data_IF_059345551989
#
_entry.id   IF_059345551989
#
_cell.length_a   1.000
_cell.length_b   1.000
_cell.length_c   1.000
_cell.angle_alpha   90.00
_cell.angle_beta   90.00
_cell.angle_gamma   90.00
#
_symmetry.space_group_name_H-M   'P 1'
#
loop_
_entity.id
_entity.type
_entity.pdbx_description
1 polymer ?
#
# COMPACT_ATOMS: atom_id res chain seq x y z
N UNK A 1 8.30 8.89 -12.09
CA UNK A 1 7.10 9.21 -11.61
C UNK A 1 6.53 8.12 -10.57
N UNK A 2 6.74 8.34 -9.03
CA UNK A 2 6.21 7.42 -8.11
C UNK A 2 4.92 7.42 -7.86
N UNK A 3 4.73 5.76 -7.56
CA UNK A 3 2.91 5.27 -7.72
C UNK A 3 2.02 6.06 -6.61
N UNK A 4 2.97 7.15 -5.48
CA UNK A 4 2.52 7.65 -4.75
C UNK A 4 1.81 9.29 -5.49
N UNK A 5 2.93 9.98 -6.75
CA UNK A 5 1.87 10.92 -7.19
C UNK A 5 0.53 10.43 -7.88
N UNK A 6 0.50 9.53 -8.89
CA UNK A 6 -0.40 9.05 -9.13
C UNK A 6 -1.96 8.79 -8.23
N UNK A 7 -1.05 8.52 -6.88
CA UNK A 7 -2.25 8.10 -5.77
C UNK A 7 -2.76 9.60 -5.18
N UNK A 8 -2.12 10.68 -4.97
CA UNK A 8 -2.40 12.15 -5.20
C UNK A 8 -3.48 12.53 -6.15
N UNK A 9 -3.22 12.27 -7.32
CA UNK A 9 -4.00 13.24 -8.50
C UNK A 9 -5.20 12.24 -8.46
N UNK A 10 -5.28 11.05 -7.94
CA UNK A 10 -6.76 10.38 -8.02
C UNK A 10 -7.33 10.18 -6.48
N UNK A 11 -6.71 10.79 -6.08
CA UNK A 11 -7.59 10.77 -3.91
C UNK A 11 -6.91 12.52 -3.69
N UNK A 12 -7.02 13.48 -4.73
CA UNK A 12 -6.14 14.65 -3.42
C UNK A 12 -6.63 14.85 -2.04
N UNK A 13 -7.56 13.92 -1.25
CA UNK A 13 -7.55 14.60 0.15
C UNK A 13 -6.93 13.45 0.39
N UNK A 14 -6.28 12.52 0.23
CA UNK A 14 -4.98 11.49 0.95
C UNK A 14 -3.47 12.42 1.39
N UNK A 15 -3.52 13.09 0.42
CA UNK A 15 -2.27 13.69 0.48
C UNK A 15 -1.70 14.39 1.84
N UNK A 16 -2.69 15.09 2.44
CA UNK A 16 -2.75 15.27 4.09
C UNK A 16 -2.11 14.42 5.04
N UNK A 17 -2.49 13.51 4.89
CA UNK A 17 -1.41 11.90 5.87
C UNK A 17 -0.67 11.95 5.42
N UNK A 18 0.39 12.07 5.05
CA UNK A 18 1.42 12.26 4.45
C UNK A 18 2.40 13.37 5.24
N UNK A 19 2.08 14.63 5.51
CA UNK A 19 2.53 16.06 6.22
C UNK A 19 3.71 15.14 7.09
N UNK A 20 3.40 14.44 8.16
CA UNK A 20 4.62 13.64 8.62
C UNK A 20 5.78 13.11 8.24
N UNK A 21 5.70 13.25 6.94
CA UNK A 21 7.13 12.43 6.09
C UNK A 21 7.19 13.51 5.04
N UNK A 22 6.77 14.69 4.90
CA UNK A 22 7.32 15.64 4.20
C UNK A 22 6.54 15.51 2.88
N UNK A 23 5.70 15.22 2.46
CA UNK A 23 4.93 14.90 1.59
C UNK A 23 5.38 15.97 0.09
N UNK A 24 5.13 17.14 0.94
CA UNK A 24 5.65 18.79 -0.22
C UNK A 24 7.07 18.66 -0.71
N UNK A 25 7.64 17.71 -0.26
CA UNK A 25 9.20 17.17 -0.60
C UNK A 25 9.09 16.08 -0.98
N UNK A 26 8.56 15.24 -2.03
CA UNK A 26 8.57 14.09 -2.08
C UNK A 26 9.69 13.27 -2.66
N UNK A 27 11.40 14.22 -2.76
CA UNK A 27 12.86 13.64 -2.92
C UNK A 27 13.21 13.85 -1.54
N UNK A 28 12.53 14.36 -0.49
CA UNK A 28 13.12 14.38 0.52
C UNK A 28 13.55 12.67 1.17
N UNK A 29 14.71 12.64 2.00
CA UNK A 29 14.89 11.78 2.91
C UNK A 29 14.13 11.45 3.44
N UNK A 30 13.13 12.21 4.34
CA UNK A 30 11.63 11.92 4.70
C UNK A 30 10.97 10.90 4.45
N UNK A 31 10.33 11.37 3.16
CA UNK A 31 9.30 10.85 2.21
C UNK A 31 9.88 9.53 1.44
N UNK A 32 11.41 9.62 1.29
CA UNK A 32 12.23 8.48 0.40
C UNK A 32 11.90 7.11 1.51
N UNK A 33 12.15 7.81 3.06
CA UNK A 33 12.38 6.53 4.23
C UNK A 33 10.85 5.96 4.49
N UNK A 34 9.99 6.71 4.19
CA UNK A 34 8.46 6.51 4.31
C UNK A 34 8.47 5.53 2.78
N UNK A 35 8.58 5.55 1.58
CA UNK A 35 8.28 4.94 0.39
C UNK A 35 8.92 3.64 0.85
N UNK A 36 10.34 3.41 1.26
CA UNK A 36 10.90 2.25 1.89
C UNK A 36 10.33 1.28 2.81
N UNK A 37 9.51 2.12 3.70
CA UNK A 37 9.12 1.29 4.74
C UNK A 37 7.43 0.90 3.82
N UNK A 38 7.20 1.15 3.31
CA UNK A 38 5.85 0.75 2.26
C UNK A 38 6.00 -0.26 1.39
N UNK A 39 7.20 -0.58 0.72
CA UNK A 39 7.84 -1.54 -0.01
C UNK A 39 8.49 -2.75 0.75
N UNK A 40 9.09 -2.78 1.92
CA UNK A 40 9.62 -3.58 2.67
C UNK A 40 7.91 -4.13 3.54
N UNK A 41 7.19 -3.64 3.85
CA UNK A 41 6.02 -3.73 4.24
C UNK A 41 5.16 -4.64 3.56
N UNK A 42 5.09 -4.44 2.19
CA UNK A 42 5.03 -5.74 1.00
C UNK A 42 5.75 -6.55 0.48
N UNK A 43 6.64 -6.70 0.53
CA UNK A 43 7.84 -7.33 0.56
C UNK A 43 7.60 -8.51 1.83
N UNK A 44 7.48 -7.86 2.45
CA UNK A 44 6.72 -8.79 4.15
C UNK A 44 5.63 -9.45 3.42
N UNK A 45 4.76 -9.06 3.22
CA UNK A 45 3.50 -9.76 3.18
C UNK A 45 3.68 -10.99 1.78
N UNK A 46 4.45 -10.14 1.00
CA UNK A 46 4.85 -11.57 0.09
C UNK A 46 5.30 -12.46 0.35
N UNK A 47 6.54 -12.90 1.41
CA UNK A 47 7.52 -13.39 1.99
C UNK A 47 6.41 -14.37 3.20
N UNK A 48 5.12 -13.72 3.42
CA UNK A 48 4.28 -14.66 4.54
C UNK A 48 3.28 -15.35 3.24
N UNK A 49 3.56 -14.82 2.13
CA UNK A 49 2.36 -16.07 1.41
C UNK A 49 2.74 -17.66 1.28
N UNK A 50 1.59 -18.14 2.37
CA UNK A 50 1.79 -19.71 3.09
C UNK A 50 1.85 -20.27 4.20
N UNK A 51 2.24 -19.02 4.94
CA UNK A 51 2.10 -18.91 6.42
C UNK A 51 1.17 -18.35 6.86
N UNK A 52 -0.61 -18.69 7.02
CA UNK A 52 -1.63 -18.06 7.22
C UNK A 52 -1.44 -17.81 8.55
N UNK A 53 -0.61 -18.06 10.01
CA UNK A 53 -1.14 -17.30 10.55
C UNK A 53 0.32 -16.08 11.32
N UNK A 54 0.69 -16.20 10.47
CA UNK A 54 1.52 -15.50 10.39
C UNK A 54 1.73 -13.76 9.77
N UNK A 55 0.79 -14.60 8.46
CA UNK A 55 -0.04 -13.56 7.51
C UNK A 55 -0.99 -13.12 8.17
N UNK A 56 -1.82 -13.68 8.73
CA UNK A 56 -3.20 -12.88 9.72
C UNK A 56 -2.81 -11.75 10.73
N UNK A 57 -1.95 -12.27 11.53
CA UNK A 57 -1.39 -11.10 12.56
C UNK A 57 -0.82 -10.22 12.01
N UNK A 58 0.02 -10.10 10.73
CA UNK A 58 0.57 -9.11 10.31
C UNK A 58 -0.20 -8.11 9.56
N UNK A 59 -1.15 -9.00 8.57
CA UNK A 59 -2.44 -7.96 8.50
C UNK A 59 -3.27 -7.13 9.11
N UNK A 60 -3.65 -7.93 10.20
CA UNK A 60 -4.01 -7.30 11.37
C UNK A 60 -3.25 -6.16 12.19
N UNK A 61 -1.98 -6.15 12.53
CA UNK A 61 -1.50 -5.21 12.92
C UNK A 61 -1.00 -3.74 12.02
N UNK A 62 -0.98 -4.39 10.52
CA UNK A 62 -1.62 -2.82 9.41
C UNK A 62 -2.13 -2.73 9.67
N UNK A 63 -3.56 -3.02 9.42
CA UNK A 63 -5.08 -3.23 9.50
C UNK A 63 -4.86 -1.89 10.99
N UNK A 64 -4.58 -1.91 12.01
CA UNK A 64 -5.03 -1.25 13.63
C UNK A 64 -3.83 0.22 12.79
N UNK A 65 -2.60 -0.27 12.71
CA UNK A 65 -1.54 1.03 12.11
C UNK A 65 -2.36 2.24 11.07
N UNK A 66 -3.42 1.59 10.14
CA UNK A 66 -4.29 2.78 9.15
C UNK A 66 -5.39 3.26 9.94
N UNK A 67 -6.09 1.98 10.70
CA UNK A 67 -7.43 2.71 11.27
C UNK A 67 -7.07 4.12 12.22
N UNK A 68 -5.77 3.94 12.73
CA UNK A 68 -4.96 4.86 13.42
C UNK A 68 -5.41 6.29 12.59
N UNK A 69 -5.44 6.29 11.76
CA UNK A 69 -5.54 7.46 10.63
C UNK A 69 -6.75 8.45 10.18
N UNK A 70 -6.78 9.25 11.21
CA UNK A 70 -8.48 10.34 10.86
C UNK A 70 -8.66 10.39 9.53
N UNK A 71 -9.47 9.96 8.68
CA UNK A 71 -9.92 10.06 7.24
C UNK A 71 -9.44 9.04 6.64
N UNK A 72 -8.70 8.30 7.11
CA UNK A 72 -8.05 7.13 6.11
C UNK A 72 -9.38 6.32 5.57
N UNK A 73 -9.61 5.88 4.04
CA UNK A 73 -11.05 5.25 3.79
C UNK A 73 -9.67 4.16 2.73
N UNK A 74 -10.88 3.20 3.40
CA UNK A 74 -10.71 1.74 2.23
C UNK A 74 -10.23 2.35 0.78
N UNK A 75 -10.88 3.06 -0.30
CA UNK A 75 -10.92 3.74 -1.24
C UNK A 75 -9.22 3.44 -1.80
N UNK A 76 -8.81 4.58 -0.82
CA UNK A 76 -7.11 4.72 -0.94
C UNK A 76 -6.81 3.75 -0.91
N UNK A 77 -6.59 2.71 0.07
CA UNK A 77 -5.74 1.93 -0.14
C UNK A 77 -5.88 0.70 -1.02
N UNK A 78 -7.19 0.46 -1.70
CA UNK A 78 -7.61 -0.30 -3.05
C UNK A 78 -6.56 0.39 -4.46
N UNK A 79 -6.77 2.13 -3.99
CA UNK A 79 -6.35 2.89 -5.17
C UNK A 79 -4.86 2.57 -5.04
N UNK A 80 -4.03 2.55 -4.42
CA UNK A 80 -2.79 2.14 -4.20
C UNK A 80 -2.67 1.04 -4.43
N UNK A 81 -2.93 -0.21 -4.55
CA UNK A 81 -3.00 -1.21 -4.86
C UNK A 81 -3.21 -1.64 -6.63
N UNK A 82 -4.14 -0.55 -6.81
CA UNK A 82 -4.63 -0.63 -8.37
C UNK A 82 -3.06 0.01 -9.03
N UNK A 83 -2.76 1.47 -8.41
CA UNK A 83 -1.60 1.61 -9.05
C UNK A 83 -0.44 1.03 -9.04
N UNK A 84 -0.25 0.38 -7.75
CA UNK A 84 0.35 -0.06 -8.50
C UNK A 84 1.10 -1.29 -9.15
N UNK A 85 -0.11 -2.51 -9.11
CA UNK A 85 -0.55 -3.22 -9.84
C UNK A 85 0.37 -3.22 -11.34
N UNK A 86 -1.03 -1.77 -12.11
CA UNK A 86 -0.78 -1.51 -13.07
C UNK A 86 0.40 -0.90 -13.64
N UNK A 87 1.40 -0.34 -12.57
CA UNK A 87 2.90 -0.08 -12.61
C UNK A 87 3.88 -1.37 -12.41
N UNK A 88 3.44 -2.55 -12.00
CA UNK A 88 4.52 -3.79 -11.84
C UNK A 88 5.07 -4.10 -13.25
N UNK A 89 4.07 -4.22 -13.97
CA UNK A 89 4.59 -4.74 -15.25
C UNK A 89 5.41 -3.57 -16.36
N UNK A 90 5.64 -2.39 -16.07
CA UNK A 90 6.32 -1.91 -16.27
C UNK A 90 8.29 -2.24 -16.06
N UNK A 91 8.16 -2.71 -15.03
CA UNK A 91 9.59 -2.74 -14.29
C UNK A 91 9.90 -4.38 -14.02
N UNK A 92 8.77 -5.67 -14.25
CA UNK A 92 9.08 -6.70 -14.19
C UNK A 92 8.68 -7.60 -15.30
N UNK A 93 9.70 -8.24 -15.56
CA UNK A 93 9.54 -9.24 -17.17
C UNK A 93 8.84 -10.27 -16.68
N UNK A 94 7.74 -10.79 -17.11
CA UNK A 94 6.61 -11.87 -17.26
C UNK A 94 5.52 -11.68 -16.24
N UNK A 95 5.42 -10.72 -15.72
CA UNK A 95 4.49 -10.52 -14.62
C UNK A 95 3.14 -10.99 -15.04
N UNK A 96 2.93 -12.01 -14.14
CA UNK A 96 1.29 -12.47 -14.05
C UNK A 96 0.48 -11.63 -13.35
N UNK A 97 -0.38 -10.53 -13.69
CA UNK A 97 -1.15 -9.56 -13.53
C UNK A 97 -2.41 -10.77 -12.37
N UNK A 98 -2.81 -12.04 -12.96
CA UNK A 98 -3.98 -12.76 -12.30
C UNK A 98 -3.24 -13.44 -11.10
N UNK A 99 -2.08 -13.84 -10.87
CA UNK A 99 -1.81 -14.71 -9.47
C UNK A 99 -0.95 -13.54 -8.83
N UNK A 100 -0.66 -11.98 -9.15
CA UNK A 100 -0.48 -11.34 -8.34
C UNK A 100 -2.06 -10.76 -7.79
N UNK A 101 -2.87 -10.55 -8.58
CA UNK A 101 -4.37 -10.01 -8.11
C UNK A 101 -4.73 -11.10 -6.71
N UNK A 102 -4.08 -12.28 -7.57
CA UNK A 102 -5.21 -13.49 -7.17
C UNK A 102 -4.90 -13.36 -4.91
N UNK A 103 -3.47 -13.44 -5.04
CA UNK A 103 -2.70 -13.30 -3.79
C UNK A 103 -3.38 -12.09 -2.79
N UNK A 104 -3.24 -10.78 -3.60
CA UNK A 104 -3.31 -9.57 -2.88
C UNK A 104 -4.74 -9.16 -2.68
N UNK A 105 -5.85 -9.54 -3.22
CA UNK A 105 -6.73 -9.06 -3.31
C UNK A 105 -7.78 -9.70 -2.07
N UNK A 106 -7.47 -10.67 -1.34
CA UNK A 106 -7.37 -11.35 0.46
C UNK A 106 -6.87 -10.73 1.26
N UNK A 107 -5.62 -10.64 1.03
CA UNK A 107 -4.81 -9.52 1.74
C UNK A 107 -5.34 -8.27 2.18
N UNK A 108 -5.96 -7.54 0.71
CA UNK A 108 -6.79 -6.18 0.89
C UNK A 108 -8.46 -6.09 1.56
N UNK A 109 -8.83 -7.23 1.52
CA UNK A 109 -9.91 -7.23 2.01
C UNK A 109 -9.97 -6.93 3.70
N UNK A 110 -8.84 -8.01 4.06
CA UNK A 110 -8.79 -7.98 5.52
C UNK A 110 -8.00 -6.81 6.10
N UNK A 111 -7.17 -6.19 4.88
CA UNK A 111 -6.28 -4.91 5.54
C UNK A 111 -7.26 -3.92 5.75
N UNK A 112 -7.97 -3.59 4.71
CA UNK A 112 -9.33 -2.61 4.47
C UNK A 112 -10.48 -3.19 5.76
N UNK A 113 -10.61 -3.94 6.63
CA UNK A 113 -11.57 -4.00 7.08
C UNK A 113 -11.85 -2.89 8.42
N UNK A 114 -13.27 -2.42 8.55
CA UNK A 114 -13.35 -1.12 9.49
C UNK A 114 -13.08 0.13 9.38
N UNK A 115 -12.15 0.36 7.70
CA UNK A 115 -12.30 1.57 6.90
C UNK A 115 -13.81 1.86 6.41
N UNK A 116 -13.96 3.10 6.61
CA UNK A 116 -15.03 3.62 5.53
C UNK A 116 -15.03 3.82 3.76
#
# INVERSE_FOLDING_TARGET
MSFFHRLFEKFPDSKAMFSRVNVDDMQSPEFGGHMLRVLNGLDLFINLLGEDSALDSQIEHLNRQHLNYDGMKASYLWGMLDILTNSLPTVLDDYDALSFKNCLVEVFNDYTKGLP
#
